data_IF_573325641512
#
_entry.id   IF_573325641512
#
_cell.length_a   1.000
_cell.length_b   1.000
_cell.length_c   1.000
_cell.angle_alpha   90.00
_cell.angle_beta   90.00
_cell.angle_gamma   90.00
#
_symmetry.space_group_name_H-M   'P 1'
#
loop_
_entity.id
_entity.type
_entity.pdbx_description
1 polymer ?
#
# COMPACT_ATOMS: atom_id res chain seq x y z
N UNK A 1 0.44 16.25 9.46
CA UNK A 1 1.39 14.84 9.66
C UNK A 1 2.91 15.25 9.94
N UNK A 2 3.72 14.92 10.56
CA UNK A 2 5.29 15.17 10.45
C UNK A 2 5.69 14.11 10.14
N UNK A 3 6.48 13.96 9.19
CA UNK A 3 7.91 12.94 8.41
C UNK A 3 8.87 13.30 9.49
N UNK A 4 9.13 13.06 10.12
CA UNK A 4 10.59 13.09 11.01
C UNK A 4 12.05 11.98 10.58
N UNK A 5 11.92 11.17 10.83
CA UNK A 5 12.35 9.62 10.67
C UNK A 5 11.57 8.75 9.93
N UNK A 6 12.37 7.31 9.70
CA UNK A 6 11.63 6.04 9.31
C UNK A 6 10.39 5.79 10.42
N UNK A 7 10.79 5.61 11.59
CA UNK A 7 9.76 5.18 12.41
C UNK A 7 8.30 6.33 11.92
N UNK A 8 8.25 7.24 12.41
CA UNK A 8 7.00 7.99 11.95
C UNK A 8 6.64 7.47 11.14
N UNK A 9 7.45 7.69 9.82
CA UNK A 9 7.19 7.77 8.64
C UNK A 9 6.32 6.04 8.60
N UNK A 10 6.59 5.38 9.38
CA UNK A 10 5.83 3.65 9.07
C UNK A 10 4.74 3.42 9.81
N UNK A 11 4.51 4.28 11.11
CA UNK A 11 3.38 4.32 11.86
C UNK A 11 2.19 4.84 11.12
N UNK A 12 2.68 6.32 10.31
CA UNK A 12 1.69 7.56 9.51
C UNK A 12 1.17 6.56 8.19
N UNK A 13 1.97 5.13 7.63
CA UNK A 13 1.76 4.42 6.10
C UNK A 13 0.75 3.41 6.77
N UNK A 14 0.73 3.15 8.28
CA UNK A 14 -0.35 2.01 8.74
C UNK A 14 -1.44 2.09 9.31
N UNK A 15 -1.33 3.46 9.86
CA UNK A 15 -2.31 4.55 10.02
C UNK A 15 -3.11 4.76 9.09
N UNK A 16 -2.80 5.62 8.05
CA UNK A 16 -3.19 5.80 7.15
C UNK A 16 -3.64 4.90 5.90
N UNK A 17 -2.64 3.45 5.96
CA UNK A 17 -3.44 2.39 5.05
C UNK A 17 -4.59 1.71 5.04
N UNK A 18 -4.31 1.69 6.45
CA UNK A 18 -5.40 1.16 7.34
C UNK A 18 -6.91 2.39 7.46
N UNK A 19 -6.99 3.63 7.74
CA UNK A 19 -8.32 3.98 7.42
C UNK A 19 -8.39 4.02 6.16
N UNK A 20 -7.45 4.32 5.18
CA UNK A 20 -7.69 4.70 3.85
C UNK A 20 -8.79 3.06 3.14
N UNK A 21 -8.57 1.79 3.66
CA UNK A 21 -9.34 0.29 3.40
C UNK A 21 -10.23 0.14 3.85
N UNK A 22 -10.92 0.76 5.30
CA UNK A 22 -11.85 1.01 6.03
C UNK A 22 -12.40 2.15 5.09
N UNK A 23 -12.76 3.35 4.42
CA UNK A 23 -13.40 4.13 4.19
C UNK A 23 -13.46 3.72 2.39
N UNK A 24 -12.49 3.09 2.08
CA UNK A 24 -13.50 2.63 0.65
C UNK A 24 -14.11 1.79 0.76
N UNK A 25 -13.98 0.33 1.65
CA UNK A 25 -15.28 0.04 2.02
C UNK A 25 -16.38 -0.16 2.14
N UNK A 26 -16.41 1.27 3.14
CA UNK A 26 -17.73 2.04 3.36
C UNK A 26 -17.92 3.23 2.42
N UNK A 27 -17.75 3.18 0.85
CA UNK A 27 -17.67 3.82 -0.23
C UNK A 27 -17.50 5.82 0.60
N UNK A 28 -16.96 6.21 1.49
CA UNK A 28 -16.27 6.95 1.98
C UNK A 28 -15.23 7.42 1.38
N UNK A 29 -15.47 8.18 0.30
CA UNK A 29 -14.27 8.41 -1.05
C UNK A 29 -12.99 9.69 -0.69
N UNK A 30 -13.87 10.50 0.41
CA UNK A 30 -13.77 11.71 0.77
C UNK A 30 -11.94 11.03 2.17
N UNK A 31 -12.66 10.45 2.88
CA UNK A 31 -11.21 10.17 3.87
C UNK A 31 -10.36 9.10 3.44
N UNK A 32 -11.21 7.77 2.15
CA UNK A 32 -10.01 7.27 1.46
C UNK A 32 -9.39 8.09 0.86
N UNK A 33 -9.55 9.31 0.01
CA UNK A 33 -8.51 9.96 -1.24
C UNK A 33 -7.43 10.82 -0.16
N UNK A 34 -8.55 11.33 0.99
CA UNK A 34 -7.25 11.83 1.78
C UNK A 34 -6.17 11.08 2.43
N UNK A 35 -6.95 9.96 3.11
CA UNK A 35 -5.37 9.04 3.40
C UNK A 35 -4.54 8.12 2.45
N UNK A 36 -5.21 7.91 1.25
CA UNK A 36 -3.96 7.63 0.09
C UNK A 36 -3.28 9.00 0.08
N UNK A 37 -3.56 10.57 -0.18
CA UNK A 37 -2.31 11.77 -0.08
C UNK A 37 -1.41 10.96 1.01
N UNK A 38 -2.26 10.45 1.95
CA UNK A 38 -0.97 10.57 3.17
C UNK A 38 0.26 9.01 3.08
N UNK A 39 -0.44 8.39 2.68
CA UNK A 39 0.25 7.08 2.16
C UNK A 39 1.62 7.70 0.78
N UNK A 40 0.86 8.53 -0.13
CA UNK A 40 1.72 8.75 -1.45
C UNK A 40 3.00 9.78 -0.60
N UNK A 41 2.85 10.88 0.02
CA UNK A 41 3.70 11.15 1.07
C UNK A 41 4.70 10.44 1.65
N UNK A 42 4.36 9.76 2.23
CA UNK A 42 4.84 8.71 3.56
C UNK A 42 6.15 8.13 2.66
N UNK A 43 5.12 7.45 1.10
CA UNK A 43 6.07 6.82 0.07
C UNK A 43 7.48 7.59 -0.61
N UNK A 44 6.72 8.62 -0.67
CA UNK A 44 7.77 10.10 -1.71
C UNK A 44 9.20 9.98 -0.15
N UNK A 45 8.79 10.31 1.03
CA UNK A 45 9.73 10.78 1.74
C UNK A 45 10.38 9.20 2.25
N UNK A 46 9.78 8.25 2.27
CA UNK A 46 10.86 7.32 2.18
C UNK A 46 11.98 6.81 0.94
N UNK A 47 11.00 6.91 -0.41
CA UNK A 47 12.17 6.92 -1.40
C UNK A 47 12.97 7.90 -1.39
N UNK A 48 12.83 8.87 -1.44
CA UNK A 48 13.51 10.34 -1.25
C UNK A 48 14.91 9.72 -0.05
N UNK A 49 14.69 9.06 0.19
CA UNK A 49 15.50 8.51 1.53
C UNK A 49 16.15 6.79 1.16
N UNK A 50 15.81 6.40 0.03
CA UNK A 50 16.45 4.89 0.03
C UNK A 50 15.90 3.91 0.93
N UNK A 51 14.97 4.52 2.10
CA UNK A 51 13.94 3.42 3.09
C UNK A 51 12.75 3.01 2.41
N UNK A 52 12.56 3.17 1.21
CA UNK A 52 11.04 2.06 0.93
C UNK A 52 10.90 1.15 0.92
N UNK A 53 12.05 -0.15 0.92
CA UNK A 53 12.23 -1.83 1.53
C UNK A 53 11.66 -1.43 2.83
N UNK A 54 11.69 -0.33 3.65
CA UNK A 54 11.15 -0.79 4.94
C UNK A 54 9.86 -1.15 5.24
N UNK A 55 8.93 -0.68 4.35
CA UNK A 55 7.72 -1.10 3.86
C UNK A 55 7.13 -2.33 3.87
N UNK A 56 8.62 -3.82 3.94
CA UNK A 56 8.65 -4.75 4.01
C UNK A 56 8.05 -5.49 4.83
N UNK A 57 8.52 -4.88 5.87
CA UNK A 57 7.50 -5.26 7.12
C UNK A 57 6.11 -5.39 7.23
N UNK A 58 5.46 -4.71 6.61
CA UNK A 58 4.05 -5.00 6.68
C UNK A 58 3.84 -6.22 5.20
N UNK A 59 3.95 -6.79 4.80
CA UNK A 59 3.81 -7.70 3.91
C UNK A 59 2.86 -8.76 4.57
N UNK A 60 3.42 -9.11 5.68
CA UNK A 60 2.65 -9.77 6.43
C UNK A 60 1.60 -9.22 7.59
N UNK A 61 1.13 -8.17 7.24
CA UNK A 61 0.52 -6.92 8.62
C UNK A 61 -1.00 -8.16 8.25
N UNK A 62 -1.74 -8.14 9.75
CA UNK A 62 -2.94 -8.44 9.50
C UNK A 62 -4.05 -7.90 8.96
N UNK A 63 -4.27 -6.90 8.93
CA UNK A 63 -4.91 -5.78 7.87
C UNK A 63 -4.60 -5.94 6.34
N UNK A 64 -5.33 -6.16 4.96
CA UNK A 64 -5.29 -6.70 3.94
C UNK A 64 -5.03 -5.40 2.92
N UNK A 65 -5.79 -4.35 3.65
CA UNK A 65 -5.33 -2.66 3.27
C UNK A 65 -3.97 -2.39 3.65
N UNK A 66 -3.58 -2.31 4.73
CA UNK A 66 -1.93 -2.44 5.12
C UNK A 66 -1.02 -3.00 4.10
N UNK A 67 -1.05 -4.32 4.21
CA UNK A 67 -0.93 -5.40 3.26
C UNK A 67 -0.34 -5.12 1.73
N UNK A 68 -1.88 -4.36 1.76
CA UNK A 68 -1.83 -4.39 0.18
C UNK A 68 -1.61 -3.35 -0.21
N UNK A 69 -1.38 -1.88 0.51
CA UNK A 69 -0.70 -0.44 -0.02
C UNK A 69 0.73 -1.12 0.01
N UNK A 70 1.51 -1.77 1.25
CA UNK A 70 2.89 -2.04 0.75
C UNK A 70 3.32 -2.71 -0.17
N UNK A 71 2.48 -3.97 -0.58
CA UNK A 71 2.73 -4.65 -1.46
C UNK A 71 3.43 -4.10 -2.49
N UNK A 72 2.05 -3.21 -3.27
CA UNK A 72 1.97 -2.44 -4.32
C UNK A 72 3.03 -1.31 -4.50
N UNK A 73 3.73 -0.70 -3.27
CA UNK A 73 4.80 0.03 -3.85
C UNK A 73 6.16 -0.40 -3.50
N UNK A 74 6.11 -1.70 -2.96
CA UNK A 74 7.15 -2.96 -3.47
C UNK A 74 7.38 -3.39 -4.40
N UNK A 75 6.47 -3.55 -5.09
CA UNK A 75 6.78 -3.70 -7.18
C UNK A 75 7.94 -3.56 -7.09
N UNK A 76 8.30 -2.84 -7.34
CA UNK A 76 9.69 -2.28 -8.00
C UNK A 76 10.97 -2.74 -7.23
N UNK A 77 10.71 -3.13 -5.87
CA UNK A 77 12.02 -3.73 -5.35
C UNK A 77 12.13 -4.85 -4.81
N UNK A 78 10.91 -5.61 -4.51
CA UNK A 78 10.52 -6.50 -3.68
C UNK A 78 9.51 -7.38 -4.41
N UNK A 79 9.70 -7.55 -5.80
CA UNK A 79 8.81 -8.06 -6.78
C UNK A 79 8.12 -9.28 -6.70
N UNK A 80 8.58 -9.91 -6.08
CA UNK A 80 8.15 -11.80 -5.92
C UNK A 80 7.79 -11.88 -4.13
N UNK A 81 8.36 -11.25 -3.19
CA UNK A 81 7.52 -10.86 -1.92
C UNK A 81 5.96 -10.22 -2.09
N UNK A 82 5.66 -8.87 -2.66
CA UNK A 82 4.88 -7.83 -3.51
C UNK A 82 3.89 -8.51 -4.10
N UNK A 83 4.10 -9.43 -4.68
CA UNK A 83 3.31 -10.28 -6.01
C UNK A 83 2.74 -11.11 -4.90
N UNK A 84 3.84 -11.97 -4.79
CA UNK A 84 2.93 -13.23 -3.84
C UNK A 84 1.53 -12.40 -2.55
N UNK A 85 2.31 -11.23 -1.85
CA UNK A 85 1.21 -10.60 -0.97
C UNK A 85 -0.18 -9.81 -1.53
N UNK A 86 -0.24 -9.86 -2.50
CA UNK A 86 -1.03 -8.99 -3.80
C UNK A 86 -1.97 -10.25 -4.32
N UNK A 87 -1.44 -11.78 -4.78
CA UNK A 87 -2.33 -13.08 -5.12
C UNK A 87 -2.90 -13.47 -3.58
N UNK A 88 -2.14 -13.44 -2.79
CA UNK A 88 -2.82 -13.76 -1.67
C UNK A 88 -4.30 -13.09 -0.86
N UNK A 89 -4.07 -11.76 -1.35
CA UNK A 89 -5.19 -10.32 -0.90
C UNK A 89 -6.74 -10.93 -2.07
N UNK A 90 -5.69 -11.43 -3.32
CA UNK A 90 -6.80 -11.42 -4.66
C UNK A 90 -7.25 -12.71 -4.44
N UNK A 91 -7.12 -13.48 -3.67
CA UNK A 91 -7.99 -14.49 -3.33
C UNK A 91 -9.24 -14.51 -2.88
N UNK A 92 -9.35 -13.23 -1.88
CA UNK A 92 -10.53 -12.64 -1.13
C UNK A 92 -11.92 -12.38 -2.01
N UNK A 93 -12.85 -11.25 -1.62
CA UNK A 93 -13.75 -10.95 -2.03
C UNK A 93 -14.14 -9.51 -2.04
N UNK A 94 -14.63 -8.80 -2.50
CA UNK A 94 -15.03 -7.58 -2.72
C UNK A 94 -14.07 -6.63 -3.24
N UNK A 95 -14.08 -5.68 -2.72
CA UNK A 95 -13.45 -4.38 -3.48
C UNK A 95 -11.97 -4.67 -3.19
N UNK A 96 -11.15 -4.79 -2.22
CA UNK A 96 -9.79 -4.96 -1.88
C UNK A 96 -9.06 -5.98 -2.92
N UNK A 97 -9.99 -7.20 -2.91
CA UNK A 97 -9.82 -8.56 -3.68
C UNK A 97 -9.79 -8.06 -5.71
N UNK A 98 -10.88 -7.31 -6.01
CA UNK A 98 -10.54 -6.42 -7.54
C UNK A 98 -9.15 -5.24 -7.21
N UNK A 99 -8.93 -4.65 -6.28
CA UNK A 99 -7.65 -3.52 -5.72
C UNK A 99 -6.59 -4.47 -6.32
N UNK A 100 -6.24 -5.56 -5.69
CA UNK A 100 -4.84 -6.58 -6.12
C UNK A 100 -4.99 -6.99 -7.31
N UNK A 101 -6.45 -7.48 -7.96
CA UNK A 101 -6.29 -8.16 -9.25
C UNK A 101 -5.70 -7.37 -10.39
N UNK A 102 -6.19 -5.68 -10.25
CA UNK A 102 -6.25 -4.96 -11.11
C UNK A 102 -4.39 -4.25 -10.85
N UNK A 103 -4.15 -4.11 -9.84
CA UNK A 103 -2.85 -3.85 -9.72
C UNK A 103 -1.89 -4.77 -9.76
N UNK A 104 -1.92 -6.21 -9.84
CA UNK A 104 -1.29 -7.29 -10.42
C UNK A 104 -0.98 -7.23 -11.89
N UNK A 105 -2.49 -7.14 -12.65
CA UNK A 105 -2.42 -6.79 -13.84
C UNK A 105 -1.83 -5.88 -14.31
N UNK A 106 -2.08 -4.39 -14.02
CA UNK A 106 -1.25 -3.55 -14.87
C UNK A 106 0.07 -3.63 -14.48
N UNK A 107 0.74 -3.94 -13.33
CA UNK A 107 2.13 -4.14 -13.18
C UNK A 107 2.86 -5.37 -14.86
N UNK A 108 2.25 -6.71 -14.14
CA UNK A 108 2.63 -7.63 -15.30
C UNK A 108 2.32 -6.95 -17.03
N UNK A 109 1.61 -5.61 -17.12
CA UNK A 109 1.60 -5.37 -18.70
C UNK A 109 2.76 -4.14 -18.47
N UNK A 110 3.15 -3.46 -17.14
CA UNK A 110 4.18 -3.02 -17.49
C UNK A 110 3.30 -1.19 -17.78
N UNK A 111 2.22 -0.87 -16.96
CA UNK A 111 1.32 -0.04 -17.12
C UNK A 111 1.30 1.09 -16.17
N UNK A 112 1.96 -0.04 -14.87
CA UNK A 112 1.75 1.02 -13.22
C UNK A 112 3.06 1.74 -13.48
N UNK A 113 3.02 2.55 -13.04
CA UNK A 113 3.79 4.10 -13.46
C UNK A 113 4.04 4.41 -11.32
N UNK A 114 4.82 3.59 -10.38
CA UNK A 114 4.94 4.19 -8.83
C UNK A 114 5.83 4.92 -8.47
#
# INVERSE_FOLDING_TARGET
MKLKDKESALMNFETAASKHAEAAELGDYKIANKNQAVIEKVVNFLKGRNELKSLSQFLNHSSDGVKGWAATYLLPIEERQAIRALEEIAKGSGIRSLAAETTLSEWRKGNLKL
#
